data_IF_904997048307
#
_entry.id   IF_904997048307
#
_cell.length_a   1.000
_cell.length_b   1.000
_cell.length_c   1.000
_cell.angle_alpha   90.00
_cell.angle_beta   90.00
_cell.angle_gamma   90.00
#
_symmetry.space_group_name_H-M   'P 1'
#
loop_
_entity.id
_entity.type
_entity.pdbx_description
1 polymer ?
#
# COMPACT_ATOMS: atom_id res chain seq x y z
N UNK A 1 1.02 20.20 -9.72
CA UNK A 1 0.76 21.46 -10.86
C UNK A 1 -0.81 21.10 -11.08
N UNK A 2 -1.54 19.76 -11.58
CA UNK A 2 -2.98 19.42 -12.08
C UNK A 2 -3.78 19.23 -10.88
N UNK A 3 -3.24 18.63 -10.05
CA UNK A 3 -3.66 18.52 -8.60
C UNK A 3 -4.04 20.04 -8.09
N UNK A 4 -3.43 20.92 -7.65
CA UNK A 4 -3.07 22.49 -7.37
C UNK A 4 -4.06 23.40 -8.28
N UNK A 5 -3.86 23.14 -9.63
CA UNK A 5 -4.82 23.70 -10.83
C UNK A 5 -5.87 23.63 -10.48
N UNK A 6 -6.67 22.30 -9.70
CA UNK A 6 -8.04 21.75 -9.12
C UNK A 6 -8.42 22.81 -7.70
N UNK A 7 -7.12 22.38 -7.05
CA UNK A 7 -7.71 22.94 -5.80
C UNK A 7 -7.51 24.45 -5.73
N UNK A 8 -7.19 25.44 -6.92
CA UNK A 8 -7.16 26.42 -7.00
C UNK A 8 -8.21 26.99 -7.21
N UNK A 9 -8.54 26.46 -8.53
CA UNK A 9 -9.66 26.60 -9.57
C UNK A 9 -9.25 27.50 -10.61
N UNK A 10 -8.50 27.18 -11.04
CA UNK A 10 -7.35 27.62 -12.44
C UNK A 10 -6.46 26.71 -13.45
N UNK A 11 -6.41 27.12 -14.15
CA UNK A 11 -5.80 26.25 -15.32
C UNK A 11 -4.43 26.36 -15.09
N UNK A 12 -3.92 24.97 -15.64
CA UNK A 12 -2.35 24.01 -15.06
C UNK A 12 -1.80 24.88 -15.52
N UNK A 13 -1.75 25.79 -16.76
CA UNK A 13 -0.97 27.17 -17.79
C UNK A 13 -0.72 28.31 -16.70
N UNK A 14 -1.64 28.53 -16.06
CA UNK A 14 -1.52 29.42 -15.07
C UNK A 14 -0.16 29.12 -13.62
N UNK A 15 -0.71 28.05 -13.54
CA UNK A 15 0.50 27.16 -12.06
C UNK A 15 1.82 26.92 -12.66
N UNK A 16 2.31 26.62 -14.08
CA UNK A 16 3.44 26.45 -14.73
C UNK A 16 3.58 28.46 -14.86
N UNK A 17 2.90 29.44 -15.38
CA UNK A 17 3.46 30.12 -15.63
C UNK A 17 3.91 30.72 -14.17
N UNK A 18 3.08 30.63 -13.04
CA UNK A 18 4.04 31.07 -12.29
C UNK A 18 4.62 30.58 -11.45
N UNK A 19 5.06 28.95 -11.67
CA UNK A 19 6.20 28.71 -11.24
C UNK A 19 7.21 28.93 -11.76
N UNK A 20 7.36 28.87 -13.13
CA UNK A 20 8.27 29.28 -14.28
C UNK A 20 9.20 30.70 -14.42
N UNK A 21 7.63 31.48 -14.21
CA UNK A 21 8.00 32.85 -14.25
C UNK A 21 8.32 33.97 -13.09
N UNK A 22 7.16 33.61 -12.05
CA UNK A 22 7.36 34.61 -11.11
C UNK A 22 8.56 34.08 -9.92
N UNK A 23 8.21 32.50 -9.54
CA UNK A 23 9.32 31.77 -9.02
C UNK A 23 10.41 31.32 -9.00
N UNK A 24 10.33 31.68 -10.29
CA UNK A 24 11.77 31.49 -11.04
C UNK A 24 12.51 30.25 -10.98
N UNK A 25 11.57 28.79 -10.91
CA UNK A 25 11.91 27.35 -10.32
C UNK A 25 11.19 26.39 -11.49
N UNK A 26 12.20 25.49 -11.93
CA UNK A 26 11.91 24.43 -12.72
C UNK A 26 11.71 22.68 -12.23
N UNK A 27 11.59 22.12 -12.87
CA UNK A 27 11.49 21.00 -12.58
C UNK A 27 12.88 19.84 -12.72
N UNK A 28 13.23 19.77 -11.32
CA UNK A 28 14.48 18.84 -11.38
C UNK A 28 14.42 17.26 -11.23
N UNK A 29 14.86 16.69 -11.47
CA UNK A 29 15.16 15.32 -11.44
C UNK A 29 15.30 15.09 -9.56
N UNK A 30 14.47 14.13 -8.81
CA UNK A 30 15.24 13.84 -7.82
C UNK A 30 16.34 13.47 -7.43
N UNK A 31 17.20 13.66 -6.49
CA UNK A 31 18.62 13.34 -6.67
C UNK A 31 18.62 12.25 -5.23
N UNK A 32 18.77 11.04 -5.39
CA UNK A 32 18.59 10.21 -4.66
C UNK A 32 19.96 9.48 -4.54
N UNK A 33 20.62 9.41 -3.35
CA UNK A 33 21.77 8.85 -2.87
C UNK A 33 21.18 7.25 -1.92
N UNK A 34 22.73 6.58 -2.20
CA UNK A 34 22.32 4.91 -1.12
C UNK A 34 23.18 5.03 -0.35
N UNK A 35 22.99 5.06 1.47
CA UNK A 35 23.81 4.60 2.29
C UNK A 35 23.71 3.29 2.11
N UNK A 36 25.29 2.75 2.57
CA UNK A 36 25.72 1.51 2.37
C UNK A 36 26.14 0.72 3.58
N UNK A 37 25.35 -0.11 4.23
CA UNK A 37 25.69 -0.87 5.06
C UNK A 37 26.39 -1.96 4.95
N UNK A 38 27.30 -2.63 5.93
CA UNK A 38 27.97 -3.74 6.07
C UNK A 38 27.12 -5.09 4.91
N UNK A 39 26.29 -5.63 5.36
CA UNK A 39 25.42 -6.63 5.17
C UNK A 39 25.24 -6.13 3.40
N UNK A 40 24.95 -5.01 2.93
CA UNK A 40 24.92 -4.01 1.63
C UNK A 40 25.93 -4.76 0.41
N UNK A 41 27.33 -4.61 1.24
CA UNK A 41 28.29 -5.00 0.11
C UNK A 41 28.42 -6.34 -0.19
N UNK A 42 28.26 -7.14 0.89
CA UNK A 42 27.63 -8.48 0.72
C UNK A 42 26.79 -8.80 -0.15
N UNK A 43 25.79 -8.56 0.01
CA UNK A 43 24.62 -8.86 -0.90
C UNK A 43 24.72 -8.15 -2.15
N UNK A 44 25.29 -7.54 -2.31
CA UNK A 44 25.72 -6.66 -3.95
C UNK A 44 26.34 -7.32 -4.77
N UNK A 45 27.73 -8.44 -4.00
CA UNK A 45 27.88 -9.52 -4.86
C UNK A 45 27.49 -10.20 -5.53
N UNK A 46 26.43 -10.75 -4.86
CA UNK A 46 24.89 -11.74 -5.13
C UNK A 46 24.12 -11.48 -6.24
N UNK A 47 23.65 -10.12 -6.04
CA UNK A 47 22.57 -9.16 -6.76
C UNK A 47 22.67 -9.00 -8.31
N UNK A 48 24.06 -9.29 -8.71
CA UNK A 48 24.47 -9.10 -10.22
C UNK A 48 23.61 -10.05 -11.30
N UNK A 49 22.68 -11.03 -10.75
CA UNK A 49 22.12 -12.06 -11.73
C UNK A 49 20.42 -11.95 -11.71
N UNK A 50 19.82 -10.98 -11.17
CA UNK A 50 18.26 -10.98 -11.08
C UNK A 50 17.93 -9.78 -11.92
N UNK A 51 16.56 -10.66 -12.39
CA UNK A 51 16.23 -9.45 -13.29
C UNK A 51 14.93 -8.73 -12.89
N UNK A 52 15.01 -7.24 -13.29
CA UNK A 52 14.75 -6.08 -13.05
C UNK A 52 13.06 -5.89 -12.43
N UNK A 53 12.38 -5.38 -11.64
CA UNK A 53 11.28 -5.40 -11.63
C UNK A 53 10.58 -4.36 -11.88
N UNK A 54 9.53 -4.23 -12.39
CA UNK A 54 8.62 -3.60 -13.32
C UNK A 54 8.73 -1.90 -13.03
N UNK A 55 9.08 -1.28 -14.50
CA UNK A 55 9.68 0.28 -14.38
C UNK A 55 8.56 1.19 -13.70
N UNK A 56 8.75 1.57 -12.50
CA UNK A 56 8.60 2.47 -11.56
C UNK A 56 7.98 4.32 -12.80
N UNK A 57 7.06 5.07 -12.94
CA UNK A 57 6.78 5.83 -13.31
C UNK A 57 7.84 6.85 -13.26
N UNK A 58 8.97 7.03 -14.39
CA UNK A 58 10.36 8.03 -13.24
C UNK A 58 9.67 9.25 -13.43
N UNK A 59 8.28 9.80 -13.82
CA UNK A 59 8.29 11.37 -14.64
C UNK A 59 7.36 11.23 -12.56
N UNK A 60 7.13 10.75 -11.80
CA UNK A 60 6.49 10.90 -10.11
C UNK A 60 7.88 11.52 -9.39
N UNK A 61 8.78 11.13 -9.92
CA UNK A 61 10.39 11.59 -8.88
C UNK A 61 10.84 13.31 -9.40
N UNK A 62 9.78 14.21 -9.53
CA UNK A 62 10.76 15.34 -9.88
C UNK A 62 10.09 16.72 -8.35
N UNK A 63 11.29 17.10 -8.35
CA UNK A 63 11.51 18.70 -7.26
C UNK A 63 10.94 20.07 -7.72
N UNK A 64 10.71 20.56 -7.84
CA UNK A 64 10.47 21.96 -7.70
C UNK A 64 11.39 22.71 -7.36
N UNK A 65 12.31 23.76 -8.16
CA UNK A 65 13.59 24.08 -7.09
C UNK A 65 13.80 25.52 -7.93
N UNK A 66 14.83 26.23 -7.56
CA UNK A 66 15.17 27.21 -7.97
C UNK A 66 16.00 27.16 -8.83
N UNK A 67 17.01 26.08 -8.39
CA UNK A 67 18.57 25.89 -9.03
C UNK A 67 18.50 24.31 -8.35
N UNK A 68 19.86 23.54 -8.83
CA UNK A 68 20.07 21.86 -8.74
C UNK A 68 20.33 21.82 -7.77
N UNK A 69 21.15 22.63 -6.73
CA UNK A 69 21.92 22.71 -5.59
C UNK A 69 20.53 22.71 -4.73
N UNK A 70 19.69 23.25 -4.84
CA UNK A 70 17.82 23.33 -3.77
C UNK A 70 17.61 22.01 -4.02
N UNK A 71 18.03 21.05 -4.95
CA UNK A 71 17.67 19.74 -5.05
C UNK A 71 17.53 19.04 -3.63
N UNK A 72 16.70 18.46 -2.53
CA UNK A 72 17.27 18.10 -1.74
C UNK A 72 17.72 16.26 -1.96
N UNK A 73 18.65 16.04 -1.56
CA UNK A 73 19.02 14.89 -1.93
C UNK A 73 18.29 13.47 -0.73
N UNK A 74 17.50 12.79 -1.77
CA UNK A 74 16.65 11.42 -1.06
C UNK A 74 17.97 10.69 -0.53
N UNK A 75 18.52 10.29 0.69
CA UNK A 75 18.81 9.04 1.29
C UNK A 75 18.20 8.24 1.16
N UNK A 76 18.65 7.01 0.32
CA UNK A 76 18.04 5.55 0.66
C UNK A 76 18.80 4.72 1.40
N UNK A 77 18.46 3.77 2.59
CA UNK A 77 19.47 2.30 3.05
C UNK A 77 19.38 1.41 1.80
N UNK A 78 20.25 0.84 1.78
CA UNK A 78 20.60 -0.18 0.95
C UNK A 78 20.01 -1.71 1.58
N UNK A 79 19.13 -2.03 1.24
CA UNK A 79 18.17 -3.07 2.33
C UNK A 79 17.51 -2.58 3.20
N UNK A 80 16.43 -1.89 3.57
CA UNK A 80 15.86 -1.40 4.49
C UNK A 80 15.26 -2.29 5.27
N UNK A 81 15.43 -1.92 6.69
CA UNK A 81 14.59 -2.88 7.23
C UNK A 81 13.12 -2.93 7.13
N UNK A 82 12.35 -4.08 7.18
CA UNK A 82 11.21 -4.09 6.57
C UNK A 82 10.44 -4.60 7.47
N UNK A 83 8.72 -4.43 7.88
CA UNK A 83 7.66 -5.33 8.62
C UNK A 83 7.20 -5.45 7.83
N UNK A 84 6.34 -6.81 8.37
CA UNK A 84 5.54 -7.01 7.35
C UNK A 84 4.26 -6.85 8.23
N UNK A 85 2.87 -6.70 7.57
CA UNK A 85 1.55 -6.21 8.54
C UNK A 85 0.71 -6.95 7.47
N UNK A 86 -0.23 -8.27 8.25
CA UNK A 86 -1.44 -8.14 8.01
C UNK A 86 -2.73 -7.31 8.34
N UNK A 87 -3.58 -6.85 7.66
CA UNK A 87 -4.62 -5.81 8.03
C UNK A 87 -5.82 -6.35 7.66
N UNK A 88 -6.59 -6.02 7.79
CA UNK A 88 -8.24 -6.58 7.55
C UNK A 88 -9.38 -4.89 7.73
N UNK A 89 -10.67 -4.71 6.75
CA UNK A 89 -11.37 -3.76 6.92
C UNK A 89 -12.78 -4.24 6.73
N UNK A 90 -13.66 -3.93 7.40
CA UNK A 90 -15.09 -4.23 7.10
C UNK A 90 -15.69 -3.13 6.07
N UNK A 91 -16.33 -3.37 4.64
CA UNK A 91 -17.47 -2.67 4.31
C UNK A 91 -17.92 -1.53 4.97
N UNK A 92 -18.10 -1.42 6.51
CA UNK A 92 -18.74 -0.72 7.32
C UNK A 92 -18.03 0.70 8.00
N UNK A 93 -16.89 0.16 7.71
CA UNK A 93 -16.04 1.05 8.02
C UNK A 93 -14.83 0.72 9.30
N UNK A 94 -15.09 -0.28 9.69
CA UNK A 94 -14.32 -0.72 10.83
C UNK A 94 -12.72 -1.49 10.54
N UNK A 95 -11.55 -1.05 10.92
CA UNK A 95 -10.18 -1.18 10.77
C UNK A 95 -10.00 -2.15 11.61
N UNK A 96 -9.22 -3.44 11.06
CA UNK A 96 -8.92 -4.87 12.40
C UNK A 96 -7.37 -3.96 13.04
N UNK A 97 -7.30 -4.25 14.18
CA UNK A 97 -5.86 -3.69 14.54
C UNK A 97 -4.57 -4.61 13.70
N UNK A 98 -3.84 -3.86 13.36
CA UNK A 98 -2.54 -4.46 12.49
C UNK A 98 -2.14 -5.82 13.38
N UNK A 99 -2.25 -6.98 12.34
CA UNK A 99 -1.03 -7.91 12.64
C UNK A 99 0.06 -7.77 11.96
N UNK A 100 0.93 -7.99 12.96
CA UNK A 100 2.61 -7.17 12.64
C UNK A 100 3.58 -8.74 12.68
N UNK A 101 3.82 -9.13 12.00
CA UNK A 101 4.73 -10.52 12.14
C UNK A 101 6.00 -10.30 12.51
N UNK A 102 6.62 -11.23 12.72
CA UNK A 102 7.59 -11.36 13.37
C UNK A 102 8.75 -11.08 12.47
N UNK A 103 10.08 -10.74 12.55
CA UNK A 103 11.04 -10.38 11.68
C UNK A 103 11.50 -11.45 10.95
N UNK A 104 11.61 -11.65 9.47
CA UNK A 104 12.21 -12.67 8.67
C UNK A 104 11.23 -13.85 8.91
N UNK A 105 10.33 -13.91 9.85
CA UNK A 105 8.86 -14.82 9.50
C UNK A 105 8.12 -14.98 7.82
N UNK A 106 8.46 -15.77 7.32
CA UNK A 106 8.43 -16.31 5.84
C UNK A 106 6.55 -16.35 5.90
N UNK A 107 5.11 -16.10 5.95
CA UNK A 107 4.13 -16.30 5.54
C UNK A 107 3.91 -17.14 4.67
N UNK A 108 3.19 -18.31 5.45
CA UNK A 108 3.09 -19.50 4.39
C UNK A 108 1.74 -19.89 5.06
N UNK A 109 1.24 -20.81 4.21
CA UNK A 109 -0.28 -21.79 4.56
C UNK A 109 -0.67 -21.56 6.13
N UNK A 110 0.47 -22.60 6.97
CA UNK A 110 0.08 -22.35 8.16
C UNK A 110 -0.08 -20.97 9.47
N UNK A 111 1.02 -20.60 9.24
CA UNK A 111 1.34 -19.11 9.52
C UNK A 111 -0.32 -18.23 9.20
N UNK A 112 -0.69 -18.40 8.15
CA UNK A 112 -1.87 -17.61 7.67
C UNK A 112 -3.04 -18.19 8.45
N UNK A 113 -3.29 -19.40 8.51
CA UNK A 113 -4.21 -20.05 8.91
C UNK A 113 -4.37 -19.75 10.61
N UNK A 114 -3.44 -19.72 11.00
CA UNK A 114 -2.81 -19.50 12.52
C UNK A 114 -3.41 -18.16 12.58
N UNK A 115 -2.85 -16.89 12.07
CA UNK A 115 -3.67 -15.68 12.26
C UNK A 115 -5.25 -15.57 11.43
N UNK A 116 -5.54 -16.58 10.86
CA UNK A 116 -7.06 -16.54 10.58
C UNK A 116 -8.32 -16.92 11.98
N UNK A 117 -7.01 -17.83 12.61
CA UNK A 117 -8.00 -18.46 13.90
C UNK A 117 -7.96 -17.77 14.58
N UNK A 118 -6.87 -17.19 14.83
CA UNK A 118 -6.41 -16.53 16.75
C UNK A 118 -6.48 -15.17 16.05
N UNK A 119 -6.91 -14.32 15.21
CA UNK A 119 -7.17 -12.97 14.86
C UNK A 119 -8.12 -12.35 14.50
N UNK A 120 -7.93 -12.77 12.93
CA UNK A 120 -9.17 -12.41 12.13
C UNK A 120 -10.40 -12.78 12.42
N UNK A 121 -10.82 -14.30 12.66
CA UNK A 121 -11.87 -14.68 13.08
C UNK A 121 -12.73 -14.21 14.46
N UNK A 122 -12.03 -14.29 15.54
CA UNK A 122 -12.61 -13.51 16.91
C UNK A 122 -12.87 -12.22 16.40
N UNK A 123 -11.83 -11.12 15.69
CA UNK A 123 -12.18 -9.88 15.03
C UNK A 123 -13.71 -9.76 14.39
N UNK A 124 -13.32 -10.57 13.50
CA UNK A 124 -14.88 -10.50 12.85
C UNK A 124 -16.34 -10.74 13.09
N UNK A 125 -16.11 -12.16 14.38
CA UNK A 125 -17.11 -12.29 15.54
C UNK A 125 -17.41 -10.94 16.12
N UNK A 126 -16.87 -10.08 17.01
CA UNK A 126 -16.77 -8.78 17.62
C UNK A 126 -17.24 -8.15 16.73
N UNK A 127 -17.04 -7.52 15.44
CA UNK A 127 -17.85 -6.66 14.54
C UNK A 127 -19.13 -7.19 14.43
N UNK A 128 -18.91 -8.40 13.30
CA UNK A 128 -20.25 -8.81 12.31
C UNK A 128 -21.78 -9.63 13.75
N UNK A 129 -20.68 -10.42 14.86
CA UNK A 129 -21.67 -10.76 15.44
C UNK A 129 -22.52 -12.08 14.44
N UNK A 130 -24.12 -11.89 14.57
CA UNK A 130 -24.63 -13.22 13.20
C UNK A 130 -24.86 -12.35 12.32
N UNK A 131 -24.49 -11.55 11.92
CA UNK A 131 -24.50 -10.63 10.64
C UNK A 131 -24.05 -11.95 9.46
N UNK A 132 -24.78 -11.68 8.53
CA UNK A 132 -23.79 -12.21 7.50
C UNK A 132 -22.65 -11.65 7.02
N UNK A 133 -21.52 -12.06 6.70
CA UNK A 133 -19.99 -11.45 6.10
C UNK A 133 -19.39 -12.22 4.84
N UNK A 134 -19.04 -11.60 3.70
CA UNK A 134 -18.18 -12.27 2.58
C UNK A 134 -16.34 -11.80 3.33
N UNK A 135 -15.86 -13.20 3.08
CA UNK A 135 -14.35 -12.37 3.10
C UNK A 135 -13.42 -12.56 1.68
N UNK A 136 -13.14 -11.85 1.56
CA UNK A 136 -12.03 -10.88 0.30
C UNK A 136 -10.83 -11.46 0.72
N UNK A 137 -9.70 -11.66 -0.24
CA UNK A 137 -8.25 -11.75 -0.34
C UNK A 137 -7.61 -11.99 -1.50
N UNK A 138 -6.55 -11.81 -1.52
CA UNK A 138 -5.72 -11.62 -2.99
C UNK A 138 -5.04 -13.11 -3.20
N UNK A 139 -4.97 -13.39 -4.36
CA UNK A 139 -4.30 -14.77 -4.84
C UNK A 139 -2.63 -15.37 -5.04
N UNK A 140 -3.01 -14.82 -3.30
CA UNK A 140 -1.11 -14.88 -2.86
C UNK A 140 -0.97 -16.13 -2.51
N UNK A 141 0.17 -17.25 -2.40
CA UNK A 141 0.12 -18.58 -2.40
C UNK A 141 -0.59 -19.21 -1.28
N UNK A 142 -0.16 -18.37 -0.15
CA UNK A 142 -0.84 -18.75 1.60
C UNK A 142 -2.25 -19.08 1.46
N UNK A 143 -2.46 -18.20 0.41
CA UNK A 143 -4.45 -17.79 0.78
C UNK A 143 -5.29 -18.38 -0.24
N UNK A 144 -4.12 -18.98 -1.78
CA UNK A 144 -5.08 -20.33 -2.56
C UNK A 144 -4.46 -21.38 -2.32
N UNK A 145 -3.72 -21.87 -1.43
CA UNK A 145 -3.22 -23.39 -0.90
C UNK A 145 -4.74 -24.41 -1.00
N UNK A 146 -4.58 -25.26 -1.15
CA UNK A 146 -5.91 -26.58 -0.93
C UNK A 146 -5.99 -26.48 0.56
N UNK A 147 -5.44 -26.32 1.73
CA UNK A 147 -5.75 -26.09 2.89
C UNK A 147 -6.27 -25.39 3.47
N UNK A 148 -5.76 -24.20 2.76
CA UNK A 148 -6.36 -22.67 3.10
C UNK A 148 -7.66 -22.23 2.41
N UNK A 149 -7.94 -23.16 1.33
CA UNK A 149 -10.04 -23.05 0.87
C UNK A 149 -10.37 -24.13 1.09
N UNK A 150 -9.94 -25.13 1.71
CA UNK A 150 -10.66 -25.85 2.44
C UNK A 150 -11.20 -25.38 3.78
N UNK A 151 -10.19 -24.53 4.90
CA UNK A 151 -10.54 -23.82 5.54
C UNK A 151 -11.47 -22.71 5.17
N UNK A 152 -11.51 -21.09 4.44
CA UNK A 152 -12.16 -20.70 3.93
C UNK A 152 -13.27 -20.66 3.26
N UNK A 153 -13.81 -21.33 3.21
CA UNK A 153 -14.91 -22.36 1.91
C UNK A 153 -16.22 -22.65 3.31
N UNK A 154 -15.58 -22.53 4.58
CA UNK A 154 -16.95 -22.83 5.16
C UNK A 154 -17.72 -21.90 5.42
N UNK A 155 -16.80 -20.00 5.14
CA UNK A 155 -17.28 -19.32 5.04
C UNK A 155 -17.92 -18.61 3.60
N UNK A 156 -18.99 -17.43 3.54
CA UNK A 156 -18.52 -17.35 2.10
C UNK A 156 -17.61 -16.57 1.96
N UNK A 157 -17.04 -16.53 0.73
CA UNK A 157 -15.74 -16.52 0.32
C UNK A 157 -15.79 -15.82 -1.21
N UNK A 158 -14.93 -14.77 -1.59
CA UNK A 158 -14.69 -14.40 -3.16
C UNK A 158 -13.47 -15.79 -3.06
N UNK A 159 -13.93 -16.48 -4.11
CA UNK A 159 -12.97 -17.46 -4.62
C UNK A 159 -11.95 -17.08 -5.68
N UNK A 160 -10.88 -17.65 -5.82
CA UNK A 160 -10.09 -17.63 -6.49
C UNK A 160 -10.62 -17.55 -8.05
N UNK A 161 -11.22 -18.02 -8.56
CA UNK A 161 -12.08 -17.88 -9.75
C UNK A 161 -12.90 -16.86 -10.04
N UNK A 162 -13.42 -16.27 -8.91
CA UNK A 162 -14.33 -14.99 -9.07
C UNK A 162 -13.07 -13.62 -9.01
N UNK A 163 -12.10 -13.49 -8.41
CA UNK A 163 -11.42 -12.72 -8.02
C UNK A 163 -9.99 -12.36 -9.28
N UNK A 164 -10.06 -11.80 -9.94
CA UNK A 164 -9.25 -11.69 -11.19
C UNK A 164 -7.83 -11.13 -10.50
N UNK A 165 -6.79 -12.23 -11.13
CA UNK A 165 -5.00 -11.84 -10.99
C UNK A 165 -4.69 -10.54 -11.22
N UNK A 166 -3.76 -10.15 -10.68
CA UNK A 166 -3.27 -9.30 -10.56
C UNK A 166 -3.92 -7.59 -10.90
N UNK A 167 -5.29 -7.28 -9.93
CA UNK A 167 -6.09 -6.51 -9.42
C UNK A 167 -6.21 -5.33 -8.39
N UNK A 168 -5.00 -5.19 -8.36
CA UNK A 168 -4.74 -4.71 -6.74
C UNK A 168 -5.73 -2.85 -6.68
N UNK A 169 -5.98 -3.01 -8.03
CA UNK A 169 -6.93 -1.64 -8.09
C UNK A 169 -8.30 -2.43 -7.35
N UNK A 170 -8.63 -3.36 -7.25
CA UNK A 170 -10.30 -3.97 -6.84
C UNK A 170 -9.94 -3.94 -5.35
N UNK A 171 -8.97 -4.33 -4.68
CA UNK A 171 -8.64 -4.22 -3.15
C UNK A 171 -8.60 -3.05 -2.42
N UNK A 172 -9.94 -3.09 -1.39
CA UNK A 172 -10.08 -1.74 -0.48
C UNK A 172 -8.30 -1.59 0.30
N UNK A 173 -7.58 -2.49 0.65
CA UNK A 173 -6.48 -2.71 1.29
C UNK A 173 -5.71 -2.06 0.51
N UNK A 174 -5.46 -2.62 -0.83
CA UNK A 174 -4.44 -1.85 -2.13
C UNK A 174 -4.51 -0.11 -2.53
N UNK A 175 -5.61 -0.22 -3.01
CA UNK A 175 -6.01 0.92 -3.42
C UNK A 175 -5.84 2.62 -2.76
N UNK A 176 -6.41 1.80 -1.32
CA UNK A 176 -6.77 3.20 -0.28
C UNK A 176 -5.81 3.13 0.90
N UNK A 177 -5.70 1.83 1.60
CA UNK A 177 -5.02 1.37 3.40
C UNK A 177 -4.15 1.69 3.53
N UNK A 178 -3.35 0.75 2.30
CA UNK A 178 -1.86 0.71 2.75
C UNK A 178 -0.86 2.05 2.12
N UNK A 179 -1.93 3.00 1.22
CA UNK A 179 -1.49 4.02 0.68
C UNK A 179 -1.54 4.96 1.69
N UNK A 180 -2.53 4.73 2.35
CA UNK A 180 -3.25 5.80 3.95
C UNK A 180 -1.82 5.28 4.68
N UNK A 181 -1.86 4.81 5.17
CA UNK A 181 -0.61 4.06 5.97
C UNK A 181 0.87 4.31 5.63
N UNK A 182 1.55 4.24 4.88
CA UNK A 182 2.37 4.60 4.09
C UNK A 182 2.87 5.95 4.32
N UNK A 183 1.78 7.10 3.72
CA UNK A 183 1.80 8.18 3.46
C UNK A 183 1.83 8.83 5.14
N UNK A 184 1.35 8.57 6.18
CA UNK A 184 1.59 8.90 7.37
C UNK A 184 2.83 8.30 7.96
N UNK A 185 2.87 7.17 8.15
CA UNK A 185 4.02 6.36 8.62
C UNK A 185 5.55 7.42 8.37
N UNK A 186 5.63 7.58 6.86
CA UNK A 186 7.07 8.08 6.27
C UNK A 186 6.70 9.66 6.54
N UNK A 187 6.15 10.24 7.18
CA UNK A 187 6.44 11.69 7.66
C UNK A 187 7.53 11.77 7.57
N UNK A 188 7.77 11.18 8.94
CA UNK A 188 9.09 10.96 9.54
C UNK A 188 9.84 9.94 9.33
N UNK A 189 11.26 10.03 9.46
CA UNK A 189 12.17 8.97 9.66
C UNK A 189 12.09 7.98 10.86
N UNK A 190 12.22 6.65 10.50
CA UNK A 190 12.14 5.67 11.78
C UNK A 190 13.50 5.66 12.16
N UNK A 191 14.25 5.59 12.76
CA UNK A 191 15.66 5.00 13.84
C UNK A 191 15.28 3.53 14.13
N UNK A 192 14.02 2.92 14.55
CA UNK A 192 14.21 1.68 15.01
C UNK A 192 12.94 0.92 14.22
N UNK A 193 12.77 -0.47 14.29
CA UNK A 193 11.78 -1.63 13.75
C UNK A 193 10.48 -1.01 14.64
N UNK A 194 10.72 -0.62 15.96
CA UNK A 194 9.75 -0.45 17.08
C UNK A 194 8.95 0.45 16.53
N UNK A 195 10.42 1.73 16.48
CA UNK A 195 8.76 3.02 15.80
C UNK A 195 8.28 2.93 15.08
N UNK A 196 8.76 2.08 13.88
CA UNK A 196 8.06 2.17 12.74
C UNK A 196 6.68 1.00 13.29
N UNK A 197 7.20 0.22 13.96
CA UNK A 197 5.64 -0.99 14.41
C UNK A 197 4.52 0.24 14.82
N UNK A 198 5.35 0.77 16.11
CA UNK A 198 4.34 1.62 16.58
C UNK A 198 3.36 2.53 16.20
N UNK A 199 4.52 3.67 14.96
CA UNK A 199 3.82 4.17 13.99
C UNK A 199 2.27 3.95 13.15
N UNK A 200 3.09 2.21 13.00
CA UNK A 200 2.05 1.50 11.84
C UNK A 200 0.55 1.21 13.03
N UNK A 201 1.08 0.91 14.35
CA UNK A 201 -0.25 0.72 15.17
C UNK A 201 -0.97 2.22 15.36
N UNK A 202 -0.62 2.85 15.57
CA UNK A 202 -1.21 4.27 15.80
C UNK A 202 -2.24 4.79 14.63
N UNK A 203 -1.25 4.62 13.08
CA UNK A 203 -1.56 5.05 11.92
C UNK A 203 -3.21 4.39 11.64
N UNK A 204 -3.25 2.64 12.10
CA UNK A 204 -4.65 1.82 12.00
C UNK A 204 -5.74 2.63 12.96
N UNK A 205 -5.07 2.44 14.56
CA UNK A 205 -5.77 2.96 15.47
C UNK A 205 -6.63 4.36 15.38
N UNK A 206 -6.21 4.72 14.66
CA UNK A 206 -6.69 6.51 14.38
C UNK A 206 -7.38 6.94 12.82
N UNK A 207 -7.34 5.46 12.23
CA UNK A 207 -7.99 6.04 10.70
C UNK A 207 -9.58 6.19 11.20
N UNK A 208 -10.08 7.26 10.15
CA UNK A 208 -10.94 7.39 10.72
C UNK A 208 -11.91 6.45 9.63
N UNK A 209 -13.22 5.49 10.35
CA UNK A 209 -13.80 4.43 9.95
C UNK A 209 -15.06 5.64 8.80
N UNK A 210 -15.24 6.56 8.43
CA UNK A 210 -15.81 6.86 7.10
C UNK A 210 -15.09 6.59 6.48
N UNK A 211 -13.65 7.23 6.30
CA UNK A 211 -13.02 7.24 5.38
C UNK A 211 -12.98 5.85 4.69
N UNK A 212 -12.28 4.79 5.40
CA UNK A 212 -12.62 3.35 5.30
C UNK A 212 -14.29 3.06 4.47
N UNK A 213 -15.34 3.24 5.07
CA UNK A 213 -16.68 3.33 4.56
C UNK A 213 -16.97 3.61 2.77
N UNK A 214 -16.19 4.83 3.14
CA UNK A 214 -16.12 5.25 1.36
C UNK A 214 -15.08 4.41 0.87
N UNK A 215 -13.96 4.21 1.01
CA UNK A 215 -12.62 3.65 0.23
C UNK A 215 -13.94 1.80 0.07
N UNK A 216 -14.42 1.44 1.06
CA UNK A 216 -14.93 0.40 0.63
C UNK A 216 -16.49 0.69 -0.49
N UNK A 217 -17.24 1.25 -0.32
CA UNK A 217 -18.09 1.58 -0.91
C UNK A 217 -17.84 1.76 -2.67
N UNK A 218 -16.74 2.36 -2.72
CA UNK A 218 -16.23 2.67 -3.97
C UNK A 218 -15.71 1.21 -5.03
N UNK A 219 -15.86 -0.19 -4.03
CA UNK A 219 -15.79 -1.30 -4.74
C UNK A 219 -16.46 -1.67 -5.75
N UNK A 220 -17.76 -1.26 -5.96
CA UNK A 220 -18.68 -1.74 -6.95
C UNK A 220 -18.58 -1.22 -8.25
N UNK A 221 -18.18 0.62 -8.13
CA UNK A 221 -17.67 1.50 -8.97
C UNK A 221 -16.45 0.81 -9.62
N UNK A 222 -15.46 0.57 -8.68
CA UNK A 222 -14.46 0.13 -9.25
C UNK A 222 -14.33 -1.28 -9.84
N UNK A 223 -15.22 -2.14 -9.79
CA UNK A 223 -15.67 -3.41 -10.61
C UNK A 223 -16.11 -2.76 -11.93
N UNK A 224 -17.09 -2.04 -11.70
CA UNK A 224 -17.34 -1.49 -13.46
C UNK A 224 -16.52 -0.86 -14.21
N UNK A 225 -15.88 0.16 -13.40
CA UNK A 225 -14.71 0.41 -13.96
C UNK A 225 -13.69 -0.90 -14.58
N UNK A 226 -13.53 -1.67 -14.14
CA UNK A 226 -12.68 -2.39 -14.64
C UNK A 226 -13.46 -3.52 -15.44
N UNK A 227 -14.57 -3.64 -15.23
CA UNK A 227 -15.73 -4.41 -16.75
C UNK A 227 -15.37 -3.61 -17.85
N UNK A 228 -15.62 -2.36 -17.57
CA UNK A 228 -15.77 -0.99 -19.15
C UNK A 228 -14.24 -1.08 -19.55
N UNK A 229 -12.88 -0.62 -18.75
CA UNK A 229 -11.60 -1.15 -19.21
C UNK A 229 -11.24 -2.45 -19.78
N UNK A 230 -12.25 -3.53 -20.12
CA UNK A 230 -11.94 -4.97 -20.64
C UNK A 230 -11.15 -5.51 -19.57
N UNK A 231 -10.83 -5.37 -18.87
CA UNK A 231 -10.06 -6.29 -17.33
C UNK A 231 -8.33 -4.89 -17.16
N UNK A 232 -8.61 -3.97 -18.06
CA UNK A 232 -7.51 -3.21 -17.57
C UNK A 232 -7.02 -2.30 -16.67
N UNK A 233 -5.52 -1.75 -16.45
CA UNK A 233 -5.50 -1.15 -15.15
C UNK A 233 -6.48 0.33 -15.10
N UNK A 234 -7.21 0.30 -13.85
CA UNK A 234 -8.53 1.35 -13.60
C UNK A 234 -7.38 2.42 -12.70
N UNK A 235 -8.05 3.93 -13.03
CA UNK A 235 -7.52 4.54 -12.44
C UNK A 235 -7.82 5.13 -10.62
#
# INVERSE_FOLDING_TARGET
>A
MKAMARDLGCYEKTIRDCVSEDLMSRSYKMQVGQILTQKADEVNKIAQQAQAPKKVNKQNNRWIATCTSHVRKVMKTKFPAMVMVFGVVRGEGHVMPPHIFETGLKVNTEVYLDVMEKVVLPWIQGMAGNRPWVWQHDSAPCHVSKISMQFVNRYDVVTKDLWPPNSPGLNPLDYFVWGYVERHTNRHPHSTKVSLMDSIKEVFGNMDNEMVRRACGRFRGRIKAFIDANGDDIK
#
